data_IF_534456512892
#
_entry.id   IF_534456512892
#
_cell.length_a   1.000
_cell.length_b   1.000
_cell.length_c   1.000
_cell.angle_alpha   90.00
_cell.angle_beta   90.00
_cell.angle_gamma   90.00
#
_symmetry.space_group_name_H-M   'P 1'
#
loop_
_entity.id
_entity.type
_entity.pdbx_description
1 polymer ?
#
# COMPACT_ATOMS: atom_id res chain seq x y z
N UNK A 1 3.29 12.11 20.97
CA UNK A 1 1.78 12.35 21.24
C UNK A 1 0.90 11.17 21.41
N UNK A 2 0.50 11.03 22.21
CA UNK A 2 -0.09 9.23 22.51
C UNK A 2 -1.27 9.13 22.28
N UNK A 3 -1.30 8.14 22.09
CA UNK A 3 -3.59 7.83 21.75
C UNK A 3 -4.58 8.34 23.13
N UNK A 4 -3.64 8.31 24.41
CA UNK A 4 -4.52 8.98 25.47
C UNK A 4 -4.42 9.89 25.26
N UNK A 5 -4.06 11.18 24.83
CA UNK A 5 -3.87 12.68 24.87
C UNK A 5 -5.29 12.55 23.92
N UNK A 6 -5.48 12.26 23.05
CA UNK A 6 -6.55 12.07 21.97
C UNK A 6 -7.79 11.87 22.67
N UNK A 7 -7.96 10.71 22.67
CA UNK A 7 -8.96 10.19 24.13
C UNK A 7 -9.13 11.39 24.76
N UNK A 8 -8.57 12.18 25.34
CA UNK A 8 -8.93 13.04 26.48
C UNK A 8 -9.65 14.11 26.09
N UNK A 9 -9.26 14.63 24.87
CA UNK A 9 -9.91 15.84 24.19
C UNK A 9 -11.23 16.04 24.28
N UNK A 10 -12.12 17.40 24.64
CA UNK A 10 -13.09 17.49 24.74
C UNK A 10 -13.87 17.31 23.72
N UNK A 11 -14.77 16.29 23.36
CA UNK A 11 -15.19 15.63 22.13
C UNK A 11 -16.49 16.72 21.57
N UNK A 12 -16.87 17.38 22.25
CA UNK A 12 -18.09 18.08 22.44
C UNK A 12 -18.06 19.55 21.45
N UNK A 13 -16.75 19.29 20.83
CA UNK A 13 -16.61 20.91 20.07
C UNK A 13 -16.76 20.39 18.91
N UNK A 14 -16.69 18.69 18.84
CA UNK A 14 -16.88 18.45 17.07
C UNK A 14 -18.02 18.57 16.73
N UNK A 15 -18.02 18.18 15.20
CA UNK A 15 -19.36 18.09 14.84
C UNK A 15 -19.20 16.40 15.00
N UNK A 16 -18.44 15.31 14.73
CA UNK A 16 -18.65 13.98 15.26
C UNK A 16 -16.96 13.74 16.03
N UNK A 17 -17.85 12.95 16.75
CA UNK A 17 -16.61 12.68 17.93
C UNK A 17 -15.78 11.66 16.33
N UNK A 18 -14.07 12.58 17.20
CA UNK A 18 -13.01 12.00 16.47
C UNK A 18 -12.74 10.18 17.27
N UNK A 19 -12.22 9.37 16.38
CA UNK A 19 -11.95 8.14 16.64
C UNK A 19 -9.79 7.97 16.42
N UNK A 20 -9.45 6.96 17.32
CA UNK A 20 -8.10 7.06 16.67
C UNK A 20 -7.80 6.39 15.12
N UNK A 21 -9.40 5.74 14.55
CA UNK A 21 -8.63 5.74 13.01
C UNK A 21 -9.01 7.10 11.92
N UNK A 22 -8.89 8.43 12.61
CA UNK A 22 -9.25 9.77 11.93
C UNK A 22 -7.63 10.41 12.10
N UNK A 23 -6.67 9.58 12.66
CA UNK A 23 -5.16 9.83 12.79
C UNK A 23 -4.33 8.87 11.41
N UNK A 24 -3.71 9.56 10.71
CA UNK A 24 -2.99 9.06 9.61
C UNK A 24 -1.64 9.04 9.89
N UNK A 25 -1.27 8.19 10.71
CA UNK A 25 0.36 7.88 10.56
C UNK A 25 1.13 8.29 9.25
N UNK A 26 1.56 8.83 9.06
CA UNK A 26 2.77 8.82 7.61
C UNK A 26 3.88 7.75 7.63
N UNK A 27 3.38 7.09 6.71
CA UNK A 27 4.73 6.19 6.10
C UNK A 27 5.37 6.20 4.64
N UNK A 28 6.64 6.93 4.91
CA UNK A 28 7.20 7.20 3.61
C UNK A 28 7.90 5.56 2.87
N UNK A 29 7.66 5.44 2.09
CA UNK A 29 7.89 4.49 1.28
C UNK A 29 8.89 4.12 0.64
N UNK A 30 9.17 5.57 0.23
CA UNK A 30 10.81 5.81 -0.07
C UNK A 30 11.86 5.87 0.61
N UNK A 31 11.72 5.51 2.27
CA UNK A 31 12.40 4.84 2.97
C UNK A 31 13.42 6.64 3.60
N UNK A 32 13.16 7.73 3.20
CA UNK A 32 13.99 8.74 4.07
C UNK A 32 14.00 8.95 5.18
N UNK A 33 14.99 7.90 6.23
CA UNK A 33 15.03 8.13 7.17
C UNK A 33 13.43 7.35 8.27
N UNK A 34 13.00 6.56 7.07
CA UNK A 34 11.89 6.04 8.15
C UNK A 34 12.00 4.83 8.16
N UNK A 35 11.33 4.50 9.42
CA UNK A 35 11.54 2.93 9.87
C UNK A 35 11.30 1.97 9.43
N UNK A 36 12.46 0.72 9.26
CA UNK A 36 12.30 -0.34 8.24
C UNK A 36 13.03 0.22 6.77
N UNK A 37 13.14 1.56 6.78
CA UNK A 37 13.74 1.80 5.40
C UNK A 37 12.91 1.99 4.33
N UNK A 38 11.77 1.98 4.14
CA UNK A 38 10.96 2.28 3.20
C UNK A 38 11.22 0.69 2.24
N UNK A 39 10.18 0.78 0.82
CA UNK A 39 10.55 -0.57 -0.05
C UNK A 39 9.35 -1.40 0.59
N UNK A 40 9.78 -3.01 0.64
CA UNK A 40 9.08 -3.76 0.92
C UNK A 40 9.79 -3.83 2.56
N UNK A 41 10.27 -2.86 3.19
CA UNK A 41 10.87 -2.84 4.02
C UNK A 41 9.70 -1.96 5.34
N UNK A 42 8.52 -1.27 4.57
CA UNK A 42 7.96 -0.45 4.93
C UNK A 42 6.67 -0.65 5.88
N UNK A 43 6.50 -2.20 5.79
CA UNK A 43 5.22 -2.77 6.79
C UNK A 43 6.29 -2.81 8.08
N UNK A 44 7.64 -2.81 8.44
CA UNK A 44 7.95 -2.73 9.52
C UNK A 44 7.30 -1.84 10.32
N UNK A 45 7.88 -0.09 9.51
CA UNK A 45 6.91 0.83 10.23
C UNK A 45 5.35 0.53 10.68
N UNK A 46 4.39 0.22 9.65
CA UNK A 46 3.11 -0.11 9.99
C UNK A 46 2.89 -1.14 10.80
N UNK A 47 3.72 -1.82 11.62
CA UNK A 47 3.20 -2.74 12.33
C UNK A 47 3.57 -2.22 13.60
N UNK A 48 4.00 -0.68 13.72
CA UNK A 48 4.56 0.19 15.10
C UNK A 48 3.56 1.02 14.81
N UNK A 49 2.28 0.99 13.74
CA UNK A 49 1.27 1.83 13.64
C UNK A 49 0.09 1.23 14.09
N UNK A 50 0.28 -0.62 14.18
CA UNK A 50 -0.82 -1.28 14.59
C UNK A 50 -1.76 -0.73 14.18
N UNK A 51 -2.92 -0.92 12.86
CA UNK A 51 -3.93 -0.58 13.00
C UNK A 51 -5.21 -1.60 13.21
N UNK A 52 -4.45 -2.81 13.20
CA UNK A 52 -5.16 -3.84 13.84
C UNK A 52 -5.72 -3.97 15.04
N UNK A 53 -4.73 -3.50 16.56
CA UNK A 53 -5.19 -3.65 17.52
C UNK A 53 -5.46 -1.98 18.51
N UNK A 54 -4.69 -1.06 17.82
CA UNK A 54 -5.03 0.41 18.54
C UNK A 54 -6.29 1.22 17.00
N UNK A 55 -6.50 0.74 16.10
CA UNK A 55 -7.40 1.18 15.44
C UNK A 55 -6.52 2.55 14.61
N UNK A 56 -5.41 2.83 14.65
CA UNK A 56 -4.77 4.06 14.09
C UNK A 56 -5.18 3.64 12.59
N UNK A 57 -4.59 4.58 11.59
CA UNK A 57 -4.40 4.77 10.16
C UNK A 57 -3.32 5.15 10.00
N UNK A 58 -3.12 4.56 8.52
CA UNK A 58 -1.89 5.23 7.68
C UNK A 58 -1.93 5.63 6.54
N UNK A 59 -1.14 6.57 6.21
CA UNK A 59 -1.32 7.42 5.13
C UNK A 59 0.41 6.85 4.79
N UNK A 60 0.30 6.30 3.34
CA UNK A 60 1.15 5.97 2.49
C UNK A 60 1.91 7.21 1.57
N UNK A 61 3.15 7.09 1.90
CA UNK A 61 3.65 8.64 1.17
C UNK A 61 4.37 8.32 0.15
N UNK A 62 4.22 8.28 -1.14
CA UNK A 62 5.46 8.22 -2.24
C UNK A 62 5.19 6.82 -2.59
N UNK A 63 3.68 6.12 -2.55
CA UNK A 63 3.75 4.70 -2.80
C UNK A 63 3.76 4.42 -4.39
N UNK A 64 4.19 5.21 -5.44
CA UNK A 64 4.59 5.12 -6.72
C UNK A 64 6.47 4.68 -6.61
N UNK A 65 7.01 4.46 -6.02
CA UNK A 65 7.79 3.44 -5.43
C UNK A 65 8.12 2.26 -6.54
N UNK A 66 7.28 1.57 -6.14
CA UNK A 66 7.05 0.58 -7.05
C UNK A 66 7.37 0.63 -8.76
N UNK A 67 6.95 1.91 -9.25
CA UNK A 67 7.20 2.22 -10.17
C UNK A 67 8.43 2.80 -10.88
N UNK A 68 8.27 4.31 -10.07
CA UNK A 68 9.65 4.94 -10.17
C UNK A 68 11.41 4.55 -10.08
N UNK A 69 11.42 3.31 -9.06
CA UNK A 69 12.36 2.54 -9.15
C UNK A 69 12.63 1.51 -10.20
N UNK A 70 11.33 0.70 -10.70
CA UNK A 70 11.57 0.06 -11.60
C UNK A 70 11.64 0.08 -13.13
N UNK A 71 10.89 1.28 -13.43
CA UNK A 71 10.69 1.99 -15.39
C UNK A 71 11.98 2.00 -15.82
N UNK A 72 13.32 1.98 -15.36
CA UNK A 72 14.38 2.18 -16.28
C UNK A 72 15.26 1.43 -16.18
N UNK A 73 14.73 0.44 -15.07
CA UNK A 73 16.00 -0.75 -14.98
C UNK A 73 15.77 -1.85 -16.46
N UNK A 74 17.03 -2.75 -16.79
CA UNK A 74 16.87 -3.89 -17.85
C UNK A 74 15.97 -5.14 -17.42
N UNK A 75 15.23 -5.04 -18.12
CA UNK A 75 14.12 -6.20 -17.86
C UNK A 75 12.87 -5.79 -17.59
N UNK A 76 12.53 -4.62 -17.20
CA UNK A 76 11.74 -3.31 -17.33
C UNK A 76 10.05 -4.14 -18.33
N UNK A 77 9.35 -4.59 -17.86
CA UNK A 77 7.92 -4.79 -18.46
C UNK A 77 6.82 -4.25 -17.40
N UNK A 78 5.35 -4.15 -18.42
CA UNK A 78 4.28 -3.88 -17.60
C UNK A 78 3.69 -5.49 -16.45
N UNK A 79 4.62 -6.46 -17.38
CA UNK A 79 4.11 -7.52 -15.83
C UNK A 79 4.98 -7.93 -14.73
N UNK A 80 6.44 -7.75 -15.53
CA UNK A 80 7.16 -7.38 -14.47
C UNK A 80 7.07 -6.03 -12.88
N UNK A 81 6.42 -5.14 -13.75
CA UNK A 81 6.28 -4.25 -12.65
C UNK A 81 4.51 -4.34 -11.71
N UNK A 82 3.38 -5.07 -12.63
CA UNK A 82 2.50 -5.29 -11.97
C UNK A 82 2.64 -6.78 -11.14
N UNK A 83 3.51 -7.44 -11.23
CA UNK A 83 4.42 -8.35 -10.27
C UNK A 83 5.60 -7.97 -8.80
N UNK A 84 5.71 -6.70 -9.24
CA UNK A 84 6.48 -5.60 -8.15
C UNK A 84 5.47 -5.64 -7.26
N UNK A 85 4.69 -4.41 -7.82
CA UNK A 85 3.58 -3.76 -7.05
C UNK A 85 2.49 -4.76 -6.22
N UNK A 86 2.01 -6.05 -6.78
CA UNK A 86 1.33 -6.97 -6.16
C UNK A 86 1.75 -7.68 -5.23
N UNK A 87 3.37 -7.39 -5.47
CA UNK A 87 4.27 -8.20 -4.35
C UNK A 87 4.03 -7.08 -2.97
N UNK A 88 4.38 -5.93 -2.57
CA UNK A 88 4.18 -4.81 -2.21
C UNK A 88 2.61 -5.11 -1.35
N UNK A 89 1.47 -4.98 -1.95
CA UNK A 89 0.53 -4.96 -1.32
C UNK A 89 -0.28 -6.05 -1.29
N UNK A 90 -0.14 -7.08 -2.26
CA UNK A 90 -0.75 -8.51 -1.81
C UNK A 90 -0.13 -9.87 -1.11
N UNK A 91 1.24 -9.39 -1.07
CA UNK A 91 2.58 -10.59 -1.31
C UNK A 91 2.49 -11.32 -2.43
N UNK A 92 3.98 -12.29 -2.49
CA UNK A 92 4.19 -13.15 -3.27
C UNK A 92 3.12 -14.11 -3.94
N UNK A 93 3.42 -13.55 -5.86
CA UNK A 93 2.41 -14.53 -6.12
C UNK A 93 2.53 -16.16 -5.50
N UNK A 94 3.16 -16.71 -5.55
CA UNK A 94 3.77 -17.94 -4.67
C UNK A 94 3.82 -17.83 -3.10
N UNK A 95 2.59 -18.57 -2.45
CA UNK A 95 2.80 -18.86 -1.27
C UNK A 95 3.76 -18.98 -0.41
N UNK A 96 4.31 -18.30 0.68
CA UNK A 96 5.02 -19.08 1.23
C UNK A 96 6.88 -18.48 0.45
N UNK A 97 6.70 -18.19 -0.93
CA UNK A 97 7.79 -17.23 -1.73
C UNK A 97 8.31 -16.61 -0.57
N UNK A 98 10.03 -16.46 -0.25
CA UNK A 98 10.91 -15.27 0.46
C UNK A 98 11.01 -13.91 -0.56
N UNK A 99 10.34 -12.69 0.20
CA UNK A 99 10.37 -11.60 -0.06
C UNK A 99 11.68 -11.21 0.07
N UNK A 100 12.87 -10.65 -0.65
CA UNK A 100 13.65 -9.97 -0.08
C UNK A 100 13.84 -8.18 0.22
N UNK A 101 13.32 -7.79 1.57
CA UNK A 101 13.62 -6.96 2.07
C UNK A 101 15.05 -6.52 2.57
N UNK A 102 15.66 -5.36 2.13
CA UNK A 102 17.28 -4.64 2.31
C UNK A 102 16.99 -4.85 4.14
N UNK A 103 18.16 -4.99 4.51
CA UNK A 103 18.49 -4.57 5.51
C UNK A 103 18.40 -3.15 5.76
N UNK A 104 17.75 -2.79 7.17
CA UNK A 104 17.55 -1.46 7.49
C UNK A 104 18.92 -1.27 9.11
N UNK A 105 19.46 -0.06 8.92
CA UNK A 105 20.42 0.18 9.90
C UNK A 105 19.41 1.13 11.07
N UNK A 106 19.47 0.72 11.87
CA UNK A 106 18.71 1.70 13.05
C UNK A 106 19.26 3.02 13.32
N UNK A 107 18.73 3.86 13.38
CA UNK A 107 19.52 5.18 14.01
C UNK A 107 20.43 5.09 15.07
N UNK A 108 21.15 5.94 15.67
CA UNK A 108 22.15 5.29 16.90
C UNK A 108 20.96 5.94 17.94
N UNK A 109 21.28 5.01 19.01
CA UNK A 109 20.16 4.70 20.32
C UNK A 109 18.57 4.54 20.17
N UNK A 110 18.43 4.04 18.77
CA UNK A 110 17.24 3.35 18.64
C UNK A 110 17.79 1.91 19.31
N UNK A 111 15.81 1.51 19.81
CA UNK A 111 16.51 -0.15 20.87
C UNK A 111 16.60 -1.18 19.20
N UNK A 112 16.88 -2.19 19.51
CA UNK A 112 16.46 -2.87 18.84
C UNK A 112 15.17 -3.52 18.35
N UNK A 113 15.12 -3.44 16.99
CA UNK A 113 13.32 -3.88 17.17
C UNK A 113 13.61 -4.83 16.07
N UNK A 114 12.95 -6.28 16.11
CA UNK A 114 12.67 -7.45 15.71
C UNK A 114 11.40 -7.30 14.90
N UNK A 115 11.42 -8.03 13.44
CA UNK A 115 11.00 -8.19 12.88
C UNK A 115 10.92 -9.08 12.17
N UNK A 116 9.47 -9.80 11.52
CA UNK A 116 9.37 -11.18 10.85
C UNK A 116 9.60 -11.11 9.65
N UNK A 117 9.29 -12.24 9.13
CA UNK A 117 9.07 -12.02 7.49
C UNK A 117 8.17 -11.07 6.84
N UNK A 118 8.49 -10.46 5.86
CA UNK A 118 7.75 -9.55 4.76
C UNK A 118 6.57 -10.03 5.09
N UNK A 119 5.28 -8.90 5.38
CA UNK A 119 4.05 -8.97 5.51
C UNK A 119 3.46 -7.97 4.28
N UNK A 120 2.68 -8.20 3.27
CA UNK A 120 2.08 -7.36 2.50
C UNK A 120 1.00 -6.51 3.37
N UNK A 121 0.99 -4.91 2.10
CA UNK A 121 0.32 -4.08 3.25
C UNK A 121 -1.50 -4.21 3.35
N UNK A 122 -2.10 -5.01 2.64
CA UNK A 122 -3.35 -5.51 2.83
C UNK A 122 -3.75 -6.67 3.88
N UNK A 123 -2.61 -6.74 4.51
CA UNK A 123 -2.57 -7.39 5.85
C UNK A 123 -2.86 -7.16 6.67
N UNK A 124 -2.18 -5.70 6.58
CA UNK A 124 -2.38 -4.71 8.14
C UNK A 124 -3.88 -4.21 8.62
N UNK A 125 -4.99 -4.63 7.33
CA UNK A 125 -6.18 -3.61 7.17
C UNK A 125 -7.22 -4.76 7.35
N UNK A 126 -8.92 -4.45 7.79
CA UNK A 126 -9.68 -5.15 7.34
C UNK A 126 -10.16 -5.23 5.85
N UNK A 127 -10.08 -6.20 5.08
CA UNK A 127 -11.13 -6.75 4.08
C UNK A 127 -12.86 -6.78 4.10
N UNK A 128 -13.04 -5.79 3.79
CA UNK A 128 -14.06 -5.28 3.44
C UNK A 128 -14.50 -6.67 2.08
N UNK A 129 -16.23 -6.85 2.36
CA UNK A 129 -16.52 -7.57 0.99
C UNK A 129 -16.74 -6.42 -0.02
N UNK A 130 -17.16 -6.40 -1.21
CA UNK A 130 -17.71 -5.48 -1.93
C UNK A 130 -19.08 -5.49 -1.80
N UNK A 131 -19.73 -3.97 -2.25
CA UNK A 131 -21.21 -4.28 -2.07
C UNK A 131 -22.04 -5.38 -2.92
N UNK A 132 -23.16 -5.72 -2.31
CA UNK A 132 -24.08 -7.08 -3.23
C UNK A 132 -24.06 -6.77 -3.98
N UNK A 133 -23.57 -7.14 -5.39
CA UNK A 133 -24.64 -6.91 -6.60
C UNK A 133 -25.86 -6.75 -6.72
N UNK A 134 -26.85 -7.51 -5.92
CA UNK A 134 -28.39 -7.60 -6.24
C UNK A 134 -29.17 -6.37 -5.55
N UNK A 135 -27.57 -5.46 -4.55
CA UNK A 135 -28.40 -4.28 -4.17
C UNK A 135 -27.82 -3.29 -4.92
N UNK A 136 -26.60 -3.26 -5.43
CA UNK A 136 -26.01 -2.10 -6.13
C UNK A 136 -25.27 -3.03 -7.44
N UNK A 137 -25.64 -2.33 -8.94
CA UNK A 137 -25.31 -3.03 -10.22
C UNK A 137 -23.71 -2.18 -9.93
N UNK A 138 -23.08 -3.72 -10.77
CA UNK A 138 -21.46 -4.24 -10.38
C UNK A 138 -21.14 -4.10 -11.85
N UNK A 139 -20.50 -3.20 -12.37
CA UNK A 139 -19.83 -3.26 -13.73
C UNK A 139 -18.18 -3.25 -13.79
N UNK A 140 -17.34 -4.14 -14.30
CA UNK A 140 -16.30 -3.95 -14.92
C UNK A 140 -15.55 -4.61 -15.81
N UNK A 141 -14.51 -3.47 -17.04
CA UNK A 141 -14.33 -4.17 -17.90
C UNK A 141 -12.58 -4.62 -17.57
N UNK A 142 -12.14 -4.71 -16.11
CA UNK A 142 -10.89 -4.96 -16.25
C UNK A 142 -10.01 -3.79 -16.61
N UNK A 143 -10.28 -3.13 -17.00
CA UNK A 143 -9.67 -1.85 -17.63
C UNK A 143 -8.59 -0.90 -16.86
N UNK A 144 -7.46 -1.15 -17.17
CA UNK A 144 -6.54 -0.52 -15.93
C UNK A 144 -6.26 0.80 -15.89
N UNK A 145 -6.85 1.65 -16.96
CA UNK A 145 -6.88 2.90 -17.36
C UNK A 145 -5.73 3.58 -18.19
N UNK A 146 -5.38 2.35 -18.63
CA UNK A 146 -3.88 2.61 -19.95
C UNK A 146 -3.87 1.43 -20.60
N UNK A 147 -3.06 1.65 -21.95
CA UNK A 147 -3.05 0.52 -23.19
C UNK A 147 -2.45 0.48 -24.24
N UNK A 148 -2.02 -0.30 -24.94
CA UNK A 148 -1.78 -0.37 -26.34
C UNK A 148 -2.68 -0.18 -27.39
N UNK A 149 -3.87 -0.36 -26.95
CA UNK A 149 -4.76 -0.89 -28.01
C UNK A 149 -6.44 -0.92 -27.16
N UNK A 150 -7.54 -0.19 -27.41
CA UNK A 150 -8.63 -0.17 -27.16
C UNK A 150 -9.66 -1.30 -27.75
N UNK A 151 -10.34 -1.55 -26.76
CA UNK A 151 -11.31 -2.70 -27.20
C UNK A 151 -13.02 -2.39 -27.40
N UNK A 152 -13.50 -2.24 -28.29
CA UNK A 152 -15.01 -2.07 -28.05
C UNK A 152 -16.00 -3.63 -28.24
N UNK A 153 -16.31 -4.71 -27.34
CA UNK A 153 -16.98 -5.37 -27.49
C UNK A 153 -16.37 -6.71 -28.48
N UNK A 154 -14.97 -6.54 -27.67
CA UNK A 154 -13.99 -7.57 -28.13
C UNK A 154 -13.07 -7.38 -29.53
N UNK A 155 -13.81 -6.29 -30.31
CA UNK A 155 -13.11 -5.41 -31.23
C UNK A 155 -12.30 -4.26 -30.92
N UNK A 156 -11.28 -4.47 -31.66
CA UNK A 156 -10.16 -3.51 -31.68
C UNK A 156 -10.57 -2.20 -32.67
N UNK A 157 -10.73 -1.39 -31.63
CA UNK A 157 -10.95 -0.09 -32.40
C UNK A 157 -9.81 0.95 -32.18
N UNK A 158 -8.90 1.24 -31.34
CA UNK A 158 -8.03 2.15 -31.30
C UNK A 158 -6.20 1.11 -31.50
N UNK A 159 -5.33 1.58 -31.82
CA UNK A 159 -3.90 0.94 -31.63
C UNK A 159 -2.99 2.08 -31.20
N UNK A 160 -2.26 2.39 -30.58
CA UNK A 160 -1.02 3.44 -30.14
C UNK A 160 0.07 2.75 -30.06
N UNK A 161 1.53 3.28 -31.13
CA UNK A 161 2.64 2.57 -30.09
C UNK A 161 3.82 3.51 -29.18
N UNK A 162 2.72 4.02 -28.89
CA UNK A 162 3.13 4.70 -27.86
C UNK A 162 2.45 4.45 -26.54
N UNK A 163 1.09 4.23 -26.61
CA UNK A 163 0.31 3.64 -25.53
C UNK A 163 -0.58 4.82 -25.04
N UNK A 164 -1.65 4.45 -24.45
CA UNK A 164 -2.69 6.01 -24.36
C UNK A 164 -2.69 5.70 -22.69
N UNK A 165 -2.81 6.53 -22.06
CA UNK A 165 -3.16 6.46 -20.42
C UNK A 165 -4.55 7.62 -19.87
#
# INVERSE_FOLDING_TARGET
MTAQYLLSLDQSTTPRPKLLSDIYIGVDVWGRGSHGGGGFGCYKAISHVDPEFLGLSVALFGQGWTWESEQDKPGWSWAAWWAYERTLWLGPATPGRHVDVPPHEPKKGEPPCEHGAFQPLADFFPRRTPPDPAVRPFFTAFSPGVGWAWFVRGTRVFESATGWT
#
